data_IF_398737703598
#
_entry.id   IF_398737703598
#
_cell.length_a   1.000
_cell.length_b   1.000
_cell.length_c   1.000
_cell.angle_alpha   90.00
_cell.angle_beta   90.00
_cell.angle_gamma   90.00
#
_symmetry.space_group_name_H-M   'P 1'
#
loop_
_entity.id
_entity.type
_entity.pdbx_description
1 polymer ?
#
# COMPACT_ATOMS: atom_id res chain seq x y z
N UNK A 1 7.82 0.22 -10.62
CA UNK A 1 6.15 0.64 -10.56
C UNK A 1 6.17 1.83 -11.11
N UNK A 2 6.38 3.11 -11.33
CA UNK A 2 5.77 4.47 -12.07
C UNK A 2 6.73 4.13 -13.47
N UNK A 3 8.04 3.94 -13.74
CA UNK A 3 8.39 3.75 -15.27
C UNK A 3 7.26 2.53 -15.43
N UNK A 4 7.33 1.34 -15.08
CA UNK A 4 6.35 0.09 -15.60
C UNK A 4 4.40 0.28 -15.79
N UNK A 5 4.11 1.50 -15.23
CA UNK A 5 3.07 2.16 -16.11
C UNK A 5 3.43 3.06 -17.19
N UNK A 6 4.67 3.83 -17.04
CA UNK A 6 4.50 4.39 -18.12
C UNK A 6 4.56 3.43 -19.38
N UNK A 7 5.66 2.07 -19.75
CA UNK A 7 6.32 1.50 -20.57
C UNK A 7 5.04 0.85 -20.88
N UNK A 8 3.63 -0.18 -20.17
CA UNK A 8 2.50 -0.55 -20.14
C UNK A 8 1.98 0.29 -21.21
N UNK A 9 1.56 1.76 -20.93
CA UNK A 9 1.10 2.82 -21.74
C UNK A 9 1.58 2.74 -22.73
N UNK A 10 2.92 3.41 -23.07
CA UNK A 10 3.36 3.30 -24.14
C UNK A 10 3.22 2.10 -24.96
N UNK A 11 3.44 0.99 -24.66
CA UNK A 11 3.27 -0.63 -25.70
C UNK A 11 1.80 -0.46 -26.26
N UNK A 12 0.97 -0.03 -25.23
CA UNK A 12 -0.42 0.12 -25.83
C UNK A 12 -1.11 1.63 -26.52
N UNK A 13 0.18 1.91 -26.74
CA UNK A 13 -0.29 3.62 -27.67
C UNK A 13 -1.11 4.69 -27.00
N UNK A 14 -1.58 4.44 -25.55
CA UNK A 14 -2.37 5.54 -24.23
C UNK A 14 -1.66 6.70 -24.32
N UNK A 15 -2.37 7.96 -24.91
CA UNK A 15 -1.27 9.16 -24.62
C UNK A 15 -2.16 10.06 -23.40
N UNK A 16 -3.55 9.62 -23.28
CA UNK A 16 -3.84 10.07 -21.40
C UNK A 16 -4.20 8.98 -20.61
N UNK A 17 -4.07 9.03 -19.64
CA UNK A 17 -5.09 8.11 -18.85
C UNK A 17 -5.26 8.66 -17.24
N UNK A 18 -6.35 7.80 -17.11
CA UNK A 18 -6.59 8.72 -15.20
C UNK A 18 -6.41 6.92 -14.58
N UNK A 19 -5.62 7.85 -13.38
CA UNK A 19 -4.87 7.02 -12.57
C UNK A 19 -5.58 7.15 -11.16
N UNK A 20 -5.95 5.64 -10.26
CA UNK A 20 -6.39 5.47 -9.08
C UNK A 20 -5.01 4.70 -8.70
N UNK A 21 -4.89 4.87 -7.90
CA UNK A 21 -3.94 4.00 -6.27
C UNK A 21 -4.25 4.07 -5.32
N UNK A 22 -4.43 3.10 -4.85
CA UNK A 22 -4.99 2.78 -3.46
C UNK A 22 -3.28 2.25 -2.33
N UNK A 23 -3.25 2.88 -1.23
CA UNK A 23 -2.36 2.31 -0.37
C UNK A 23 -1.05 2.46 -1.44
N UNK A 24 -0.02 1.80 -1.09
CA UNK A 24 1.10 1.41 -2.03
C UNK A 24 0.99 2.25 -3.37
N UNK A 25 0.00 1.62 -4.20
CA UNK A 25 -0.21 2.08 -5.57
C UNK A 25 -0.86 3.66 -5.52
N UNK A 26 -1.06 4.14 -4.74
CA UNK A 26 -1.09 5.51 -4.51
C UNK A 26 -0.26 6.09 -4.57
N UNK A 27 0.97 5.67 -4.11
CA UNK A 27 2.66 6.40 -3.97
C UNK A 27 2.95 6.19 -5.52
N UNK A 28 2.56 4.81 -6.05
CA UNK A 28 3.30 4.81 -7.35
C UNK A 28 2.55 5.80 -8.39
N UNK A 29 1.08 5.83 -8.04
CA UNK A 29 0.70 7.12 -8.82
C UNK A 29 0.49 8.25 -8.81
N UNK A 30 0.89 8.66 -7.67
CA UNK A 30 1.58 10.26 -7.35
C UNK A 30 2.64 10.24 -7.82
N UNK A 31 3.92 9.33 -7.74
CA UNK A 31 5.07 9.26 -8.27
C UNK A 31 5.10 9.61 -9.96
N UNK A 32 4.12 8.62 -10.62
CA UNK A 32 3.82 9.06 -11.75
C UNK A 32 3.55 10.19 -12.24
N UNK A 33 2.45 10.95 -11.77
CA UNK A 33 1.78 12.01 -12.19
C UNK A 33 2.92 13.40 -12.46
N UNK A 34 4.35 13.29 -11.02
CA UNK A 34 4.94 14.07 -11.70
C UNK A 34 6.51 13.85 -12.51
N UNK A 35 6.32 12.28 -13.39
CA UNK A 35 7.67 11.96 -14.09
C UNK A 35 6.53 12.43 -15.25
N UNK A 36 5.56 12.17 -15.54
CA UNK A 36 4.92 12.04 -17.23
C UNK A 36 3.52 12.99 -16.11
N UNK A 37 3.36 14.32 -16.17
CA UNK A 37 2.19 14.87 -15.75
C UNK A 37 1.14 15.02 -17.28
N UNK A 38 2.16 14.99 -18.27
CA UNK A 38 1.33 15.29 -19.73
C UNK A 38 0.38 14.27 -20.09
N UNK A 39 0.49 12.86 -19.28
CA UNK A 39 -0.03 11.93 -19.69
C UNK A 39 -1.23 11.90 -18.58
N UNK A 40 -1.29 12.15 -17.27
CA UNK A 40 -2.37 12.15 -16.67
C UNK A 40 -3.27 12.93 -16.91
N UNK A 41 -4.55 12.71 -17.09
CA UNK A 41 -5.90 13.22 -17.05
C UNK A 41 -6.40 13.12 -15.48
N UNK A 42 -6.69 12.69 -14.89
CA UNK A 42 -7.44 12.83 -13.67
C UNK A 42 -6.65 12.00 -12.91
N UNK A 43 -6.77 12.33 -11.72
CA UNK A 43 -5.60 11.30 -10.21
C UNK A 43 -6.62 11.04 -9.24
N UNK A 44 -6.62 9.75 -8.60
CA UNK A 44 -7.29 9.66 -7.62
C UNK A 44 -6.24 8.57 -6.34
N UNK A 45 -6.11 9.40 -5.48
CA UNK A 45 -5.56 8.37 -4.43
C UNK A 45 -5.87 7.74 -2.96
N UNK A 46 -6.40 6.89 -2.54
CA UNK A 46 -6.80 6.92 -1.35
C UNK A 46 -6.13 6.11 -0.61
N UNK A 47 -6.59 6.36 0.36
CA UNK A 47 -5.57 5.59 1.71
C UNK A 47 -4.44 5.85 1.78
N UNK A 48 -3.54 6.74 1.41
CA UNK A 48 -2.04 7.08 1.88
C UNK A 48 -2.03 8.68 1.93
N UNK A 49 -0.51 8.84 2.27
CA UNK A 49 -0.30 10.45 2.38
C UNK A 49 0.85 10.10 1.61
N UNK A 50 1.41 11.47 1.20
CA UNK A 50 2.73 11.79 0.46
C UNK A 50 3.90 11.76 1.34
N UNK A 51 3.49 11.73 2.45
CA UNK A 51 4.29 12.00 3.64
C UNK A 51 5.22 10.51 4.02
N UNK A 52 6.28 10.09 4.10
CA UNK A 52 7.15 8.91 4.91
C UNK A 52 6.24 8.85 6.24
N UNK A 53 5.78 8.59 6.54
CA UNK A 53 5.21 8.44 8.00
C UNK A 53 5.78 7.03 8.45
N UNK A 54 6.00 6.09 7.97
CA UNK A 54 6.44 4.79 7.67
C UNK A 54 7.95 5.10 7.26
N UNK A 55 9.01 4.64 8.17
CA UNK A 55 10.22 4.28 7.37
C UNK A 55 10.48 3.01 6.90
N UNK A 56 10.94 3.12 5.81
CA UNK A 56 11.24 1.61 5.30
C UNK A 56 11.90 0.38 6.31
N UNK A 57 12.39 0.89 7.23
CA UNK A 57 13.07 0.20 8.67
C UNK A 57 11.73 -0.17 8.88
N UNK A 58 10.98 -0.29 9.02
CA UNK A 58 9.34 -0.84 10.01
C UNK A 58 9.23 -1.93 9.00
N UNK A 59 8.64 -2.15 7.79
CA UNK A 59 8.72 -3.45 7.07
C UNK A 59 9.97 -4.42 7.09
N UNK A 60 11.26 -3.91 7.26
CA UNK A 60 12.14 -4.62 7.16
C UNK A 60 12.60 -5.08 8.49
N UNK A 61 11.86 -4.46 9.81
CA UNK A 61 12.48 -5.11 11.05
C UNK A 61 11.84 -6.28 11.33
N UNK A 62 13.00 -7.28 11.47
CA UNK A 62 12.85 -8.86 12.02
C UNK A 62 10.76 -9.23 13.07
N UNK A 63 10.96 -8.47 13.89
CA UNK A 63 9.71 -7.99 14.72
C UNK A 63 9.14 -8.20 14.59
N UNK A 64 8.53 -7.05 13.31
CA UNK A 64 7.48 -6.61 12.77
C UNK A 64 7.03 -7.91 11.47
N UNK A 65 7.87 -8.73 10.89
CA UNK A 65 7.36 -10.25 10.28
C UNK A 65 6.98 -11.45 11.78
N UNK A 66 7.43 -11.33 12.30
CA UNK A 66 7.56 -11.94 13.36
C UNK A 66 6.58 -12.36 14.61
N UNK A 67 5.82 -10.87 14.69
CA UNK A 67 5.02 -10.50 15.70
C UNK A 67 3.63 -10.88 14.57
N UNK A 68 4.09 -10.38 12.88
CA UNK A 68 2.60 -10.06 12.32
C UNK A 68 2.22 -12.11 12.28
N UNK A 69 3.29 -12.67 12.32
CA UNK A 69 3.23 -14.13 12.16
C UNK A 69 2.19 -14.75 13.23
N UNK A 70 3.29 -14.38 14.55
CA UNK A 70 2.84 -15.27 15.43
C UNK A 70 1.39 -14.65 15.95
N UNK A 71 0.92 -13.30 15.30
CA UNK A 71 -0.73 -12.67 15.91
C UNK A 71 -1.59 -13.33 14.86
N UNK A 72 -1.19 -14.19 13.84
CA UNK A 72 -1.73 -15.17 12.53
C UNK A 72 -1.64 -16.65 13.50
N UNK A 73 -1.03 -17.08 13.88
CA UNK A 73 -0.98 -18.95 14.42
C UNK A 73 -2.15 -18.72 14.96
N UNK A 74 -2.53 -18.43 16.07
CA UNK A 74 -3.81 -18.49 16.80
C UNK A 74 -5.14 -18.17 16.53
N UNK A 75 -5.59 -17.98 15.47
CA UNK A 75 -6.57 -17.64 14.83
C UNK A 75 -7.43 -18.79 14.07
N UNK A 76 -8.26 -19.32 15.35
CA UNK A 76 -9.58 -20.14 14.39
C UNK A 76 -9.92 -20.00 13.23
N UNK A 77 -9.71 -21.17 12.97
CA UNK A 77 -10.20 -20.83 11.10
C UNK A 77 -11.70 -21.21 10.97
N UNK A 78 -13.27 -21.60 11.88
CA UNK A 78 -14.15 -20.61 12.06
C UNK A 78 -14.31 -19.44 13.03
N UNK A 79 -13.81 -18.49 13.28
CA UNK A 79 -13.56 -17.44 13.40
C UNK A 79 -14.02 -16.26 12.26
N UNK A 80 -15.16 -15.37 12.60
CA UNK A 80 -15.58 -14.31 12.11
C UNK A 80 -14.44 -13.39 11.50
N UNK A 81 -14.51 -12.97 10.16
CA UNK A 81 -13.34 -11.96 9.77
C UNK A 81 -13.50 -10.73 10.26
N UNK A 82 -14.31 -10.39 10.99
CA UNK A 82 -14.44 -9.05 11.89
C UNK A 82 -13.90 -9.30 13.29
N UNK A 83 -13.40 -10.53 13.92
CA UNK A 83 -13.29 -10.50 15.14
C UNK A 83 -11.61 -11.18 15.00
N UNK A 84 -11.34 -11.68 13.67
CA UNK A 84 -9.90 -12.18 13.34
C UNK A 84 -9.35 -10.96 13.14
N UNK A 85 -9.71 -9.90 12.44
CA UNK A 85 -9.41 -8.47 12.37
C UNK A 85 -9.07 -7.93 13.63
N UNK A 86 -9.97 -7.34 14.08
CA UNK A 86 -9.83 -6.80 15.69
C UNK A 86 -8.51 -7.55 16.61
N UNK A 87 -8.63 -8.90 16.80
CA UNK A 87 -7.63 -9.71 17.19
C UNK A 87 -6.13 -9.28 16.91
N UNK A 88 -6.22 -9.49 15.41
CA UNK A 88 -4.87 -8.99 14.93
C UNK A 88 -4.13 -7.12 15.10
N UNK A 89 -5.52 -6.21 14.97
CA UNK A 89 -5.32 -5.05 15.05
C UNK A 89 -4.88 -5.02 16.76
N UNK A 90 -5.62 -5.46 17.77
CA UNK A 90 -5.08 -5.06 19.21
C UNK A 90 -3.79 -5.60 19.33
N UNK A 91 -3.41 -7.16 19.03
CA UNK A 91 -2.01 -7.68 19.10
C UNK A 91 -0.43 -6.45 18.53
N UNK A 92 -1.38 -6.34 17.17
CA UNK A 92 -0.20 -5.07 16.60
C UNK A 92 -0.24 -3.56 17.06
N UNK A 93 -1.19 -3.33 17.80
CA UNK A 93 -1.41 -1.78 18.13
C UNK A 93 -0.51 -1.41 18.85
N UNK A 94 0.45 -2.23 19.50
CA UNK A 94 1.11 -1.52 20.34
C UNK A 94 3.24 -1.57 19.77
N UNK A 95 2.73 -1.83 18.29
CA UNK A 95 4.15 -1.95 17.31
C UNK A 95 3.74 -1.05 16.74
N UNK A 96 2.94 -0.66 16.20
CA UNK A 96 2.22 0.76 15.12
C UNK A 96 2.24 1.94 15.53
N UNK A 97 1.62 1.70 16.50
CA UNK A 97 1.12 3.51 16.95
C UNK A 97 2.98 3.96 17.57
N UNK A 98 2.92 4.70 16.24
CA UNK A 98 4.21 5.67 16.60
C UNK A 98 3.63 7.22 17.17
#
# INVERSE_FOLDING_TARGET
MANDINLFLEENNYKKATLIGHSLGGRVVLQFSFLWPEIVEKLVVVDISPLSSIPRSFFTKPSFTDELSDSLRDIPQDMSLSEARKRVNDKIKPIISV
#
